data_IF_544391522446
#
_entry.id   IF_544391522446
#
_cell.length_a   1.000
_cell.length_b   1.000
_cell.length_c   1.000
_cell.angle_alpha   90.00
_cell.angle_beta   90.00
_cell.angle_gamma   90.00
#
_symmetry.space_group_name_H-M   'P 1'
#
loop_
_entity.id
_entity.type
_entity.pdbx_description
1 polymer ?
#
# COMPACT_ATOMS: atom_id res chain seq x y z
N UNK A 1 -29.44 -7.96 -5.76
CA UNK A 1 -29.20 -7.30 -4.32
C UNK A 1 -27.77 -7.59 -4.45
N UNK A 2 -26.66 -6.87 -3.89
CA UNK A 2 -25.23 -6.71 -4.04
C UNK A 2 -24.60 -7.62 -2.89
N UNK A 3 -23.78 -8.64 -3.37
CA UNK A 3 -22.67 -9.51 -1.84
C UNK A 3 -22.35 -8.28 -1.14
N UNK A 4 -21.52 -6.94 -1.64
CA UNK A 4 -21.12 -6.05 -1.28
C UNK A 4 -21.52 -4.63 -1.74
N UNK A 5 -21.88 -3.58 -0.83
CA UNK A 5 -21.66 -2.17 -1.49
C UNK A 5 -20.29 -1.81 -0.78
N UNK A 6 -19.40 -1.58 -1.52
CA UNK A 6 -18.00 -1.13 -1.11
C UNK A 6 -17.83 0.62 -1.03
N UNK A 7 -17.60 0.84 -0.22
CA UNK A 7 -17.34 2.88 -0.25
C UNK A 7 -15.56 3.28 0.11
N UNK A 8 -15.03 3.83 -1.14
CA UNK A 8 -13.66 3.87 -0.47
C UNK A 8 -13.15 5.30 -1.07
N UNK A 9 -12.48 5.75 -0.70
CA UNK A 9 -12.04 7.11 -1.23
C UNK A 9 -11.52 8.16 -2.16
N UNK A 10 -11.05 7.02 -3.25
CA UNK A 10 -10.77 7.67 -4.52
C UNK A 10 -10.54 6.53 -5.54
N UNK A 11 -10.77 5.85 -7.09
CA UNK A 11 -10.84 4.82 -7.96
C UNK A 11 -9.14 4.95 -8.19
N UNK A 12 -8.31 4.09 -6.92
CA UNK A 12 -6.55 4.23 -6.97
C UNK A 12 -6.80 2.85 -7.84
N UNK A 13 -5.34 2.31 -8.68
CA UNK A 13 -5.70 1.56 -9.61
C UNK A 13 -5.59 -0.04 -9.40
N UNK A 14 -4.82 -0.05 -7.88
CA UNK A 14 -4.96 -0.93 -6.88
C UNK A 14 -6.11 -1.46 -6.73
N UNK A 15 -6.77 -0.75 -6.33
CA UNK A 15 -8.60 -1.00 -5.71
C UNK A 15 -8.92 -1.09 -6.94
N UNK A 16 -9.75 -0.44 -8.04
CA UNK A 16 -9.88 -0.80 -9.58
C UNK A 16 -9.65 -2.53 -9.84
N UNK A 17 -8.15 -2.84 -9.77
CA UNK A 17 -7.79 -4.08 -9.78
C UNK A 17 -8.27 -5.29 -8.99
N UNK A 18 -8.23 -4.95 -7.72
CA UNK A 18 -9.14 -5.94 -7.21
C UNK A 18 -10.36 -6.05 -6.70
N UNK A 19 -11.30 -4.72 -7.13
CA UNK A 19 -12.74 -4.64 -7.21
C UNK A 19 -12.72 -5.65 -8.82
N UNK A 20 -12.04 -5.36 -9.69
CA UNK A 20 -12.59 -6.14 -11.02
C UNK A 20 -12.26 -7.69 -10.52
N UNK A 21 -11.25 -8.22 -9.53
CA UNK A 21 -11.52 -9.65 -9.70
C UNK A 21 -12.18 -9.94 -8.48
N UNK A 22 -12.84 -9.56 -8.24
CA UNK A 22 -14.04 -9.65 -7.04
C UNK A 22 -15.33 -9.74 -7.96
N UNK A 23 -15.22 -9.00 -8.76
CA UNK A 23 -16.73 -8.71 -9.65
C UNK A 23 -16.68 -9.96 -10.45
N UNK A 24 -15.95 -10.89 -10.83
CA UNK A 24 -15.62 -11.85 -11.39
C UNK A 24 -16.69 -13.12 -10.87
N UNK A 25 -17.02 -13.23 -9.57
CA UNK A 25 -16.88 -13.98 -8.26
C UNK A 25 -18.44 -13.30 -7.40
N UNK A 26 -18.43 -12.26 -7.10
CA UNK A 26 -19.13 -11.41 -6.54
C UNK A 26 -19.95 -10.07 -7.29
N UNK A 27 -21.31 -10.18 -6.74
CA UNK A 27 -21.65 -9.07 -7.29
C UNK A 27 -21.84 -7.77 -6.35
N UNK A 28 -20.89 -6.77 -6.95
CA UNK A 28 -20.37 -5.65 -5.98
C UNK A 28 -20.61 -4.73 -6.37
N UNK A 29 -21.28 -3.26 -5.79
CA UNK A 29 -21.25 -2.00 -5.76
C UNK A 29 -20.27 -1.22 -5.42
N UNK A 30 -19.52 -0.40 -5.84
CA UNK A 30 -18.70 0.30 -5.10
C UNK A 30 -18.84 2.00 -5.42
N UNK A 31 -18.98 2.93 -4.21
CA UNK A 31 -18.55 3.80 -4.52
C UNK A 31 -17.80 4.88 -3.59
N UNK A 32 -17.27 5.32 -4.80
CA UNK A 32 -15.89 6.50 -4.85
C UNK A 32 -15.99 7.93 -4.17
N UNK A 33 -15.93 8.07 -3.07
CA UNK A 33 -16.02 9.48 -2.90
C UNK A 33 -15.73 10.44 -3.58
N UNK A 34 -14.79 10.59 -4.07
CA UNK A 34 -14.11 11.91 -5.01
C UNK A 34 -13.62 10.94 -6.36
N UNK A 35 -12.98 11.63 -7.17
CA UNK A 35 -12.82 10.85 -8.48
C UNK A 35 -11.43 11.18 -8.40
N UNK A 36 -10.48 12.29 -7.83
CA UNK A 36 -8.73 12.48 -7.64
C UNK A 36 -8.83 12.90 -6.70
N UNK A 37 -7.56 13.52 -6.59
CA UNK A 37 -6.84 13.62 -5.17
C UNK A 37 -5.39 14.60 -5.25
N UNK A 38 -5.21 16.00 -5.06
CA UNK A 38 -4.14 17.29 -4.56
C UNK A 38 -3.16 16.09 -4.90
N UNK A 39 -3.18 15.00 -3.98
CA UNK A 39 -1.66 14.73 -3.41
C UNK A 39 -0.88 14.15 -4.69
N UNK A 40 0.11 15.18 -5.32
CA UNK A 40 1.41 14.26 -5.76
C UNK A 40 1.62 13.00 -5.99
N UNK A 41 1.01 12.53 -6.90
CA UNK A 41 0.89 11.23 -7.34
C UNK A 41 1.17 10.84 -9.36
N UNK A 42 1.96 9.92 -9.97
CA UNK A 42 1.82 9.68 -10.83
C UNK A 42 0.15 9.78 -11.87
N UNK A 43 0.30 10.47 -12.82
CA UNK A 43 -0.62 10.95 -14.02
C UNK A 43 -1.97 9.78 -13.94
N UNK A 44 -1.54 8.32 -14.03
CA UNK A 44 -2.99 7.63 -14.15
C UNK A 44 -3.11 6.56 -12.75
N UNK A 45 -2.57 7.46 -11.32
CA UNK A 45 -2.72 6.61 -10.21
C UNK A 45 -4.20 6.46 -10.13
N UNK A 46 -5.51 7.14 -10.47
CA UNK A 46 -6.72 7.31 -10.24
C UNK A 46 -7.56 7.23 -11.45
N UNK A 47 -8.52 6.36 -11.85
CA UNK A 47 -9.22 6.35 -13.16
C UNK A 47 -10.27 4.99 -12.56
N UNK A 48 -11.41 5.41 -13.21
CA UNK A 48 -12.97 4.26 -13.38
C UNK A 48 -13.00 3.77 -14.92
N UNK A 49 -11.97 4.04 -15.56
CA UNK A 49 -11.88 3.68 -16.97
C UNK A 49 -12.36 2.14 -17.03
N UNK A 50 -10.88 1.22 -16.27
CA UNK A 50 -11.30 -0.01 -16.47
C UNK A 50 -11.81 -0.66 -15.54
N UNK A 51 -13.16 -0.13 -14.69
CA UNK A 51 -14.01 -0.62 -13.96
C UNK A 51 -15.27 -1.53 -14.08
N UNK A 52 -14.51 -2.88 -13.85
CA UNK A 52 -16.25 -3.76 -14.59
C UNK A 52 -16.87 -4.41 -13.44
N UNK A 53 -17.18 -3.65 -12.82
CA UNK A 53 -18.38 -3.07 -11.75
C UNK A 53 -19.41 -2.15 -11.95
N UNK A 54 -20.54 -2.16 -11.14
CA UNK A 54 -21.21 -0.89 -10.44
C UNK A 54 -20.85 -0.45 -9.80
N UNK A 55 -20.70 1.37 -10.47
CA UNK A 55 -20.11 1.82 -9.38
C UNK A 55 -20.74 3.63 -9.55
N UNK A 56 -20.27 4.50 -8.23
CA UNK A 56 -20.93 5.61 -8.46
C UNK A 56 -19.77 6.67 -7.74
N UNK A 57 -19.58 7.81 -8.15
CA UNK A 57 -18.56 8.73 -7.68
C UNK A 57 -19.49 9.79 -7.19
N UNK A 58 -18.93 10.07 -5.82
CA UNK A 58 -19.83 11.25 -5.19
C UNK A 58 -19.48 12.73 -5.93
N UNK A 59 -18.32 12.54 -5.79
CA UNK A 59 -17.65 14.05 -6.06
C UNK A 59 -16.56 14.08 -7.20
N UNK A 60 -17.06 14.73 -8.17
CA UNK A 60 -16.12 14.68 -9.19
C UNK A 60 -14.98 16.07 -9.23
N UNK A 61 -13.73 15.69 -8.82
CA UNK A 61 -12.63 16.26 -8.61
C UNK A 61 -11.44 16.21 -7.51
N UNK A 62 -11.18 16.83 -6.71
CA UNK A 62 -10.33 16.44 -5.88
C UNK A 62 -10.41 16.60 -4.25
N UNK A 63 -10.27 15.05 -3.83
CA UNK A 63 -10.95 14.89 -2.52
C UNK A 63 -10.47 15.41 -1.56
N UNK A 64 -9.38 16.93 -1.20
CA UNK A 64 -9.48 17.24 -0.47
C UNK A 64 -10.47 18.75 -0.61
N UNK A 65 -11.51 19.04 -1.47
CA UNK A 65 -12.30 19.95 -1.84
C UNK A 65 -13.83 19.23 -1.82
N UNK A 66 -14.30 18.17 -1.60
CA UNK A 66 -14.88 17.29 -1.48
C UNK A 66 -16.37 18.26 -0.38
N UNK A 67 -17.37 17.99 -0.45
CA UNK A 67 -18.16 18.53 0.41
C UNK A 67 -19.16 17.31 1.12
N UNK A 68 -18.70 17.33 1.94
CA UNK A 68 -19.17 15.94 3.09
C UNK A 68 -20.62 15.69 3.22
N UNK A 69 -21.45 17.21 3.60
CA UNK A 69 -23.03 16.93 3.69
C UNK A 69 -23.50 16.33 2.32
N UNK A 70 -22.78 16.76 0.81
CA UNK A 70 -23.37 17.01 0.11
C UNK A 70 -23.68 15.13 -0.09
N UNK A 71 -22.09 14.49 -0.13
CA UNK A 71 -21.65 13.44 -0.04
C UNK A 71 -22.29 12.17 0.95
N UNK A 72 -22.69 12.60 2.47
CA UNK A 72 -23.50 12.09 3.31
C UNK A 72 -25.56 12.06 2.32
N UNK A 73 -25.43 12.66 2.19
CA UNK A 73 -27.08 13.07 1.66
C UNK A 73 -27.42 12.09 -0.09
N UNK A 74 -25.87 11.96 -0.85
CA UNK A 74 -25.71 11.04 -1.68
C UNK A 74 -25.94 9.56 -1.00
N UNK A 75 -24.64 9.57 -0.32
CA UNK A 75 -24.65 7.93 0.37
C UNK A 75 -26.15 7.83 0.69
N UNK A 76 -27.13 8.55 1.94
CA UNK A 76 -28.25 7.89 2.26
C UNK A 76 -29.06 7.75 1.07
N UNK A 77 -29.10 8.51 0.06
CA UNK A 77 -30.14 8.10 -1.43
C UNK A 77 -29.85 6.97 -1.55
N UNK A 78 -28.14 6.74 -2.34
CA UNK A 78 -27.51 5.23 -2.28
C UNK A 78 -28.25 4.12 -1.64
N UNK A 79 -28.38 4.30 -0.12
CA UNK A 79 -28.09 2.79 0.39
C UNK A 79 -30.17 3.03 0.73
N UNK A 80 -30.90 4.16 0.62
CA UNK A 80 -32.47 3.44 0.11
C UNK A 80 -32.47 2.61 -1.24
N UNK A 81 -32.12 2.99 -2.42
CA UNK A 81 -32.21 2.09 -2.74
C UNK A 81 -31.19 0.89 -3.86
N UNK A 82 -30.18 0.91 -2.82
CA UNK A 82 -29.53 -0.07 -3.34
C UNK A 82 -29.78 -1.29 -2.20
N UNK A 83 -30.04 -2.59 -2.59
CA UNK A 83 -30.54 -3.77 -1.77
C UNK A 83 -28.71 -4.71 -1.67
N UNK A 84 -27.90 -4.82 -0.36
CA UNK A 84 -26.82 -5.64 -0.08
C UNK A 84 -27.28 -5.82 0.85
N UNK A 85 -25.61 -7.38 0.92
CA UNK A 85 -25.79 -8.25 2.15
C UNK A 85 -24.86 -7.82 3.10
N UNK A 86 -23.38 -6.94 2.77
CA UNK A 86 -22.44 -6.62 3.70
C UNK A 86 -22.28 -5.39 2.82
N UNK A 87 -21.61 -3.93 4.00
CA UNK A 87 -21.23 -2.71 3.37
C UNK A 87 -19.78 -2.83 4.11
N UNK A 88 -18.58 -2.70 3.30
CA UNK A 88 -17.34 -2.94 3.29
C UNK A 88 -16.79 -0.87 3.51
N UNK A 89 -16.68 0.17 4.06
CA UNK A 89 -16.29 0.80 4.48
C UNK A 89 -13.93 0.59 4.48
N UNK A 90 -13.79 1.71 3.48
CA UNK A 90 -12.00 2.02 3.44
C UNK A 90 -11.57 2.22 4.41
N UNK A 91 -11.67 2.75 5.76
CA UNK A 91 -10.86 3.43 7.09
C UNK A 91 -12.24 3.52 7.74
N UNK A 92 -11.74 4.53 8.89
CA UNK A 92 -12.51 5.31 9.89
C UNK A 92 -12.06 6.61 10.25
N UNK A 93 -11.45 7.34 8.87
CA UNK A 93 -10.88 8.76 9.04
C UNK A 93 -11.89 9.55 8.31
N UNK A 94 -12.90 8.89 7.62
CA UNK A 94 -13.70 10.21 7.15
C UNK A 94 -15.53 10.01 7.91
N UNK A 95 -16.15 11.30 7.92
CA UNK A 95 -17.18 10.99 8.44
C UNK A 95 -18.59 10.96 7.76
N UNK A 96 -18.30 10.08 6.51
CA UNK A 96 -19.00 9.59 5.56
C UNK A 96 -19.08 8.20 6.01
N UNK A 97 -17.74 7.61 6.08
CA UNK A 97 -17.74 6.29 6.96
C UNK A 97 -17.90 6.12 8.27
N UNK A 98 -18.16 7.14 8.90
CA UNK A 98 -19.05 7.45 10.25
C UNK A 98 -20.50 7.33 10.03
N UNK A 99 -21.02 8.19 9.53
CA UNK A 99 -22.09 8.24 8.88
C UNK A 99 -22.91 6.76 9.00
N UNK A 100 -22.14 6.01 7.50
CA UNK A 100 -22.50 4.26 7.52
C UNK A 100 -22.09 3.61 8.59
N UNK A 101 -21.21 3.04 9.26
CA UNK A 101 -21.06 2.60 10.41
C UNK A 101 -22.27 2.72 11.32
N UNK A 102 -22.87 3.63 11.84
CA UNK A 102 -23.89 4.18 12.76
C UNK A 102 -25.33 3.99 12.25
N UNK A 103 -25.35 4.38 10.94
CA UNK A 103 -27.16 4.75 10.34
C UNK A 103 -27.22 2.85 9.84
N UNK A 104 -25.89 2.24 9.38
CA UNK A 104 -26.57 0.64 9.15
C UNK A 104 -26.98 -0.21 10.19
N UNK A 105 -27.01 -1.69 10.10
CA UNK A 105 -27.04 -2.22 11.03
C UNK A 105 -25.57 -3.05 11.00
N UNK A 106 -24.63 -3.23 12.55
CA UNK A 106 -23.46 -3.78 12.77
C UNK A 106 -23.49 -5.19 12.04
N UNK A 107 -23.79 -6.08 12.02
CA UNK A 107 -23.99 -7.29 11.24
C UNK A 107 -23.85 -7.41 9.77
N UNK A 108 -23.58 -5.88 9.42
CA UNK A 108 -23.45 -5.85 7.47
C UNK A 108 -22.34 -5.24 7.45
N UNK A 109 -21.96 -4.49 8.95
CA UNK A 109 -20.56 -3.41 8.76
C UNK A 109 -19.01 -4.12 8.68
N UNK A 110 -18.47 -3.86 7.73
CA UNK A 110 -17.41 -3.92 7.34
C UNK A 110 -16.59 -3.28 7.27
N UNK A 111 -14.95 -3.25 7.71
CA UNK A 111 -13.97 -2.44 7.16
C UNK A 111 -12.72 -2.58 6.60
N UNK A 112 -12.67 -2.38 5.93
CA UNK A 112 -10.85 -2.40 5.30
C UNK A 112 -9.96 -1.52 6.06
N UNK A 113 -9.18 -1.98 6.86
CA UNK A 113 -8.09 -1.89 7.73
C UNK A 113 -6.66 -1.41 7.30
N UNK A 114 -6.76 -0.60 6.78
CA UNK A 114 -5.26 0.28 6.19
C UNK A 114 -4.36 0.69 6.91
N UNK A 115 -4.35 0.83 8.61
CA UNK A 115 -3.59 1.33 9.35
C UNK A 115 -3.13 0.38 10.19
N UNK A 116 -1.80 0.75 10.52
CA UNK A 116 -0.92 0.02 11.38
C UNK A 116 -0.99 0.20 13.01
N UNK A 117 -0.43 -0.43 13.74
CA UNK A 117 -0.11 -0.24 14.79
C UNK A 117 1.00 1.00 14.98
N UNK A 118 1.84 1.36 14.12
CA UNK A 118 2.89 2.36 14.20
C UNK A 118 2.48 3.67 13.59
N UNK A 119 1.73 4.02 13.37
CA UNK A 119 1.04 5.27 12.47
C UNK A 119 -0.65 5.52 13.67
N UNK A 120 -0.83 4.84 13.89
CA UNK A 120 -2.68 5.04 14.58
C UNK A 120 -2.55 5.07 15.80
N UNK A 121 -2.62 6.14 16.48
CA UNK A 121 -2.60 6.23 18.28
C UNK A 121 -4.22 5.19 18.58
N UNK A 122 -3.68 3.99 19.35
CA UNK A 122 -4.37 3.19 20.17
C UNK A 122 -4.71 3.40 21.69
N UNK A 123 -3.98 4.54 22.11
CA UNK A 123 -4.48 5.17 23.72
C UNK A 123 -4.92 6.30 23.27
N UNK A 124 -5.55 6.72 24.88
CA UNK A 124 -6.40 7.91 25.15
C UNK A 124 -7.25 8.41 24.37
N UNK A 125 -7.82 9.77 24.07
CA UNK A 125 -9.26 10.06 23.63
C UNK A 125 -9.28 9.71 21.71
N UNK A 126 -8.22 9.38 20.98
CA UNK A 126 -7.72 9.14 19.85
C UNK A 126 -8.02 7.53 19.62
N UNK A 127 -7.48 6.62 20.84
CA UNK A 127 -7.95 5.51 20.86
C UNK A 127 -9.45 4.80 21.05
N UNK A 128 -9.93 5.48 22.26
CA UNK A 128 -11.59 5.82 22.39
C UNK A 128 -12.24 5.72 21.67
N UNK A 129 -12.21 6.58 20.42
CA UNK A 129 -12.71 7.57 19.25
C UNK A 129 -12.81 5.88 18.65
N UNK A 130 -11.98 5.57 17.80
CA UNK A 130 -11.60 3.98 17.27
C UNK A 130 -12.25 3.23 17.63
N UNK A 131 -12.60 2.93 19.10
CA UNK A 131 -12.94 1.73 19.80
C UNK A 131 -14.71 2.13 19.62
N UNK A 132 -15.42 3.27 19.50
CA UNK A 132 -16.34 3.51 19.13
C UNK A 132 -16.84 3.09 17.68
N UNK A 133 -16.01 3.47 16.84
CA UNK A 133 -15.94 3.35 15.78
C UNK A 133 -16.32 2.01 15.33
N UNK A 134 -14.95 1.28 16.16
CA UNK A 134 -15.30 -0.42 15.79
C UNK A 134 -16.48 -1.84 16.69
N UNK A 135 -17.12 -0.52 17.41
CA UNK A 135 -18.08 -1.15 17.97
C UNK A 135 -18.99 -0.95 16.85
N UNK A 136 -19.12 -0.80 16.26
CA UNK A 136 -19.97 -0.59 15.11
C UNK A 136 -20.01 -1.24 13.92
N UNK A 137 -18.77 -2.38 13.86
CA UNK A 137 -18.70 -2.87 13.00
C UNK A 137 -18.28 -4.87 13.23
N UNK A 138 -18.61 -5.44 12.55
CA UNK A 138 -18.51 -7.05 12.57
C UNK A 138 -17.58 -7.47 12.36
N UNK A 139 -16.65 -7.46 11.11
CA UNK A 139 -15.97 -7.72 10.46
C UNK A 139 -14.87 -6.93 10.11
N UNK A 140 -13.80 -7.28 10.22
CA UNK A 140 -12.33 -6.57 9.83
C UNK A 140 -11.65 -7.06 8.95
N UNK A 141 -11.08 -6.68 7.48
CA UNK A 141 -10.54 -6.81 6.69
C UNK A 141 -9.12 -6.43 7.09
N UNK A 142 -7.99 -6.93 7.76
CA UNK A 142 -6.34 -6.32 7.83
C UNK A 142 -5.99 -6.86 6.98
N UNK A 143 -4.76 -5.76 6.60
CA UNK A 143 -3.97 -5.87 5.07
C UNK A 143 -3.11 -6.62 5.71
N UNK A 144 -2.13 -7.12 7.15
CA UNK A 144 -1.49 -7.47 7.39
C UNK A 144 -1.11 -7.66 8.87
N UNK A 145 0.18 -8.28 9.60
CA UNK A 145 -0.07 -8.56 10.80
C UNK A 145 0.09 -7.03 11.54
N UNK A 146 0.71 -6.44 11.03
CA UNK A 146 1.17 -5.08 11.70
C UNK A 146 -0.64 -4.48 11.89
N UNK A 147 -1.26 -4.62 11.47
CA UNK A 147 -3.12 -4.03 11.58
C UNK A 147 -4.08 -4.90 12.28
N UNK A 148 -3.33 -6.25 12.27
CA UNK A 148 -3.99 -7.23 13.34
C UNK A 148 -3.43 -6.94 15.42
N UNK A 149 -2.36 -6.11 15.46
CA UNK A 149 -1.52 -5.83 16.34
C UNK A 149 -2.47 -4.31 16.84
N UNK A 150 -2.94 -3.75 15.70
CA UNK A 150 -3.60 -2.34 16.16
C UNK A 150 -4.77 -3.29 16.58
N UNK A 151 -5.61 -3.50 15.78
CA UNK A 151 -6.75 -4.39 16.75
C UNK A 151 -6.65 -4.96 17.97
N UNK A 152 -5.94 -5.74 17.97
CA UNK A 152 -5.74 -6.43 19.78
C UNK A 152 -5.76 -5.42 20.21
N UNK A 153 -4.84 -4.16 20.54
CA UNK A 153 -4.41 -3.14 21.38
C UNK A 153 -5.78 -2.44 21.14
N UNK A 154 -6.88 -1.99 19.92
CA UNK A 154 -8.13 -1.56 20.73
C UNK A 154 -8.66 -2.34 21.12
N UNK A 155 -8.07 -4.10 21.41
CA UNK A 155 -9.64 -4.56 22.33
C UNK A 155 -10.42 -5.07 20.57
N UNK A 156 -10.32 -4.85 19.55
CA UNK A 156 -11.76 -5.73 18.69
C UNK A 156 -12.16 -6.79 18.86
N UNK A 157 -13.37 -7.35 19.28
CA UNK A 157 -13.86 -8.49 19.15
C UNK A 157 -14.65 -9.33 17.83
N UNK A 158 -14.77 -7.77 17.25
CA UNK A 158 -15.47 -8.88 16.16
C UNK A 158 -14.82 -9.71 15.45
N UNK A 159 -15.14 -10.37 14.20
CA UNK A 159 -13.93 -11.19 12.88
C UNK A 159 -13.26 -10.83 12.36
N UNK A 160 -11.74 -10.94 12.21
CA UNK A 160 -10.79 -9.97 11.38
C UNK A 160 -10.48 -11.15 10.71
N UNK A 161 -10.29 -10.90 8.83
CA UNK A 161 -10.10 -11.30 8.08
C UNK A 161 -8.57 -10.87 7.56
N UNK A 162 -7.67 -11.73 7.64
CA UNK A 162 -6.04 -11.27 6.86
C UNK A 162 -6.43 -11.21 5.68
N UNK A 163 -6.13 -10.05 4.82
CA UNK A 163 -6.13 -10.08 3.33
C UNK A 163 -4.75 -10.10 2.39
N UNK A 164 -3.33 -9.78 3.38
CA UNK A 164 -1.97 -10.35 2.73
C UNK A 164 -2.37 -9.26 1.68
N UNK A 165 -2.63 -7.64 1.97
CA UNK A 165 -2.34 -6.92 0.77
C UNK A 165 -4.26 -5.44 0.71
N UNK A 166 -3.30 -4.79 -0.18
CA UNK A 166 -4.09 -4.07 0.23
C UNK A 166 -5.10 -2.96 -0.85
N UNK A 167 -4.65 -4.15 -2.04
CA UNK A 167 -5.22 -3.97 -3.95
C UNK A 167 -4.18 -4.77 -4.68
N UNK A 168 -4.18 -4.77 -5.71
CA UNK A 168 -3.47 -5.85 -6.67
C UNK A 168 -2.87 -4.52 -7.52
N UNK A 169 -1.56 -5.18 -7.67
CA UNK A 169 -0.90 -4.88 -8.75
C UNK A 169 -0.57 -4.81 -10.11
N UNK A 170 -0.82 -3.61 -10.83
CA UNK A 170 -0.31 -4.29 -12.19
C UNK A 170 1.06 -4.92 -12.40
N UNK A 171 0.31 -5.82 -13.57
CA UNK A 171 1.58 -7.32 -13.99
C UNK A 171 1.27 -7.16 -15.55
N UNK A 172 2.66 -6.41 -15.83
CA UNK A 172 2.74 -6.24 -17.13
C UNK A 172 3.45 -7.65 -17.64
N UNK A 173 4.03 -7.68 -18.53
CA UNK A 173 4.83 -8.75 -19.14
C UNK A 173 6.16 -8.27 -19.38
N UNK A 174 7.43 -9.20 -18.72
CA UNK A 174 8.73 -8.57 -18.90
C UNK A 174 9.52 -10.17 -19.13
N UNK A 175 10.70 -9.45 -19.37
CA UNK A 175 11.63 -10.68 -19.97
C UNK A 175 12.81 -10.45 -18.68
N UNK A 176 12.90 -11.33 -17.90
CA UNK A 176 13.56 -11.67 -16.72
C UNK A 176 14.85 -11.87 -17.50
N UNK A 177 15.82 -11.25 -16.94
CA UNK A 177 17.61 -11.24 -17.21
C UNK A 177 17.93 -12.02 -16.33
N UNK A 178 19.15 -12.76 -16.04
CA UNK A 178 20.15 -12.98 -15.21
C UNK A 178 20.99 -11.84 -15.29
N UNK A 179 21.12 -11.10 -13.62
CA UNK A 179 21.82 -9.61 -13.86
C UNK A 179 22.91 -10.29 -12.61
N UNK A 180 23.97 -9.89 -12.99
CA UNK A 180 25.35 -9.85 -12.07
C UNK A 180 24.84 -8.36 -11.28
N UNK A 181 25.36 -8.28 -10.02
CA UNK A 181 25.68 -7.41 -9.06
C UNK A 181 26.25 -6.28 -9.28
N UNK A 182 25.80 -5.04 -9.81
CA UNK A 182 26.55 -3.87 -10.17
C UNK A 182 26.24 -2.26 -9.12
N UNK A 183 25.99 -3.02 -7.59
CA UNK A 183 26.00 -2.19 -6.55
C UNK A 183 24.77 -1.31 -6.74
N UNK A 184 23.65 -1.52 -7.86
CA UNK A 184 22.17 -0.57 -7.46
C UNK A 184 21.21 -0.96 -7.15
N UNK A 185 20.65 0.17 -6.12
CA UNK A 185 19.48 0.11 -5.51
C UNK A 185 18.76 1.27 -5.75
N UNK A 186 17.48 0.85 -5.94
CA UNK A 186 16.15 1.07 -5.94
C UNK A 186 15.16 1.45 -5.00
N UNK A 187 14.69 2.80 -4.80
CA UNK A 187 13.82 3.47 -4.11
C UNK A 187 12.58 3.78 -4.92
N UNK A 188 11.25 3.53 -4.97
CA UNK A 188 10.37 4.53 -5.44
C UNK A 188 9.04 4.28 -4.49
N UNK A 189 8.82 6.04 -4.27
CA UNK A 189 8.02 6.60 -3.49
C UNK A 189 7.96 7.47 -3.33
N UNK A 190 6.72 8.11 -2.43
CA UNK A 190 6.96 9.90 -2.05
C UNK A 190 7.99 9.99 -1.56
N UNK A 191 8.53 11.43 -1.67
CA UNK A 191 9.83 12.20 -0.94
C UNK A 191 9.04 12.92 0.44
N UNK A 192 8.57 12.19 1.58
CA UNK A 192 8.30 12.94 2.76
C UNK A 192 9.41 12.31 3.36
N UNK A 193 9.22 12.93 4.70
CA UNK A 193 9.74 12.60 5.63
C UNK A 193 9.46 10.94 6.42
N UNK A 194 8.18 10.38 6.44
CA UNK A 194 7.69 9.69 6.56
C UNK A 194 8.48 8.29 6.27
N UNK A 195 8.86 8.28 5.14
CA UNK A 195 9.39 7.52 4.20
C UNK A 195 11.31 7.53 4.53
N UNK A 196 11.32 8.19 5.11
CA UNK A 196 12.99 7.69 6.02
C UNK A 196 13.95 8.23 4.87
N UNK A 197 13.94 8.92 3.59
CA UNK A 197 15.27 8.78 2.67
C UNK A 197 16.34 9.77 3.14
N UNK A 198 16.43 10.55 3.84
CA UNK A 198 17.44 10.88 4.77
C UNK A 198 17.94 10.12 4.95
N UNK A 199 17.67 9.39 5.95
CA UNK A 199 18.64 8.05 6.62
C UNK A 199 19.35 7.06 5.40
N UNK A 200 18.59 6.75 4.25
CA UNK A 200 19.22 6.53 3.01
C UNK A 200 20.08 7.21 2.66
N UNK A 201 20.06 8.34 1.85
CA UNK A 201 21.10 9.31 1.53
C UNK A 201 22.42 9.31 2.36
N UNK A 202 22.06 9.22 3.95
CA UNK A 202 23.91 9.23 4.36
C UNK A 202 24.03 7.79 4.31
N UNK A 203 23.27 6.86 4.29
CA UNK A 203 24.11 6.33 4.06
C UNK A 203 24.78 5.71 2.83
N UNK A 204 24.33 5.77 1.87
CA UNK A 204 24.88 5.79 0.43
C UNK A 204 25.84 6.66 0.39
N UNK A 205 25.85 8.34 1.08
CA UNK A 205 27.14 9.25 0.63
C UNK A 205 28.19 8.25 1.44
N UNK A 206 27.95 7.51 2.15
CA UNK A 206 29.16 7.02 3.15
C UNK A 206 29.90 5.61 2.40
N UNK A 207 28.64 5.62 1.21
CA UNK A 207 28.91 4.57 0.34
C UNK A 207 28.95 4.33 -1.16
N UNK A 208 30.49 5.43 -1.69
CA UNK A 208 30.03 5.80 -3.30
C UNK A 208 30.60 4.58 -4.15
N UNK A 209 30.67 3.72 -4.37
CA UNK A 209 30.82 2.35 -4.95
C UNK A 209 29.30 1.91 -5.23
N UNK A 210 28.18 2.31 -4.28
CA UNK A 210 26.66 1.79 -4.83
C UNK A 210 26.13 3.21 -5.31
N UNK A 211 25.13 3.09 -5.88
CA UNK A 211 24.43 3.71 -6.48
C UNK A 211 22.81 3.50 -5.88
N UNK A 212 22.37 4.50 -5.48
CA UNK A 212 21.03 4.52 -5.15
C UNK A 212 20.33 5.45 -6.19
N UNK A 213 19.22 4.62 -7.39
CA UNK A 213 18.27 5.80 -7.96
C UNK A 213 16.85 5.93 -6.61
N UNK A 214 16.66 6.75 -6.80
CA UNK A 214 15.27 7.78 -6.38
C UNK A 214 14.08 7.88 -7.42
N UNK A 215 13.55 6.89 -7.19
CA UNK A 215 11.46 7.35 -7.92
C UNK A 215 10.45 8.16 -7.17
N UNK A 216 10.29 9.26 -7.87
CA UNK A 216 8.98 9.39 -6.77
C UNK A 216 9.37 11.27 -6.64
N UNK A 217 8.42 11.76 -6.42
CA UNK A 217 8.49 13.59 -6.34
C UNK A 217 7.99 14.06 -4.54
N UNK A 218 8.33 15.11 -4.07
CA UNK A 218 7.67 15.20 -2.66
C UNK A 218 8.37 16.46 -1.99
N UNK A 219 8.06 16.57 -0.92
CA UNK A 219 8.58 18.12 -0.04
C UNK A 219 10.21 18.40 0.16
N UNK A 220 10.63 17.31 0.23
CA UNK A 220 11.67 17.19 0.48
C UNK A 220 13.18 16.84 -0.12
N UNK A 221 12.31 16.42 -1.75
CA UNK A 221 13.37 16.59 -2.77
C UNK A 221 14.28 17.58 -2.73
N UNK A 222 14.12 18.57 -2.61
CA UNK A 222 15.04 19.75 -2.82
C UNK A 222 16.26 19.65 -2.03
N UNK A 223 15.92 18.99 -0.55
CA UNK A 223 16.88 19.43 0.54
C UNK A 223 17.22 18.17 0.59
N UNK A 224 17.46 16.85 0.08
CA UNK A 224 17.90 15.49 -0.26
C UNK A 224 18.95 15.53 -1.37
N UNK A 225 18.46 16.06 -2.24
CA UNK A 225 19.40 16.96 -3.24
C UNK A 225 20.31 17.73 -3.41
N UNK A 226 20.30 18.56 -2.37
CA UNK A 226 21.45 19.70 -1.75
C UNK A 226 22.21 18.64 -1.08
N UNK A 227 22.44 17.69 -0.39
CA UNK A 227 22.83 17.12 0.48
C UNK A 227 23.15 15.59 -0.11
N UNK A 228 22.90 15.38 -1.20
CA UNK A 228 23.20 13.86 -2.23
C UNK A 228 24.48 14.35 -2.78
N UNK A 229 25.44 12.91 -2.91
CA UNK A 229 26.97 13.03 -3.55
C UNK A 229 26.03 12.47 -4.89
N UNK A 230 27.20 12.14 -5.41
CA UNK A 230 26.57 11.89 -7.04
C UNK A 230 26.29 10.27 -7.49
N UNK A 231 26.98 9.69 -6.84
CA UNK A 231 26.19 8.11 -6.20
C UNK A 231 24.45 8.33 -6.42
N UNK A 232 24.13 9.26 -5.96
CA UNK A 232 22.33 9.29 -5.57
C UNK A 232 21.82 10.22 -6.91
N UNK A 233 20.75 9.64 -7.67
CA UNK A 233 19.99 9.76 -8.70
C UNK A 233 18.60 9.75 -8.33
N UNK A 234 18.60 11.17 -8.12
CA UNK A 234 16.57 11.07 -8.60
C UNK A 234 16.21 11.77 -9.34
N UNK A 235 14.86 10.83 -9.88
CA UNK A 235 14.80 11.00 -11.00
C UNK A 235 13.25 11.07 -11.53
N UNK A 236 12.55 12.12 -10.97
CA UNK A 236 11.34 12.52 -10.49
C UNK A 236 10.06 11.33 -10.43
N UNK A 237 8.88 11.81 -10.72
CA UNK A 237 8.18 10.96 -11.22
C UNK A 237 8.07 10.07 -12.09
N UNK A 238 7.57 9.12 -12.38
CA UNK A 238 7.74 8.13 -13.22
C UNK A 238 5.88 7.47 -13.51
N UNK A 239 5.53 6.97 -14.65
CA UNK A 239 4.29 6.47 -15.13
C UNK A 239 4.40 5.21 -14.60
N UNK A 240 3.07 4.42 -13.64
CA UNK A 240 3.40 2.83 -13.00
C UNK A 240 3.49 1.81 -14.43
N UNK A 241 3.11 2.03 -16.14
CA UNK A 241 3.73 1.78 -16.91
C UNK A 241 5.34 1.55 -17.61
N UNK A 242 6.09 2.66 -17.31
CA UNK A 242 7.45 2.54 -17.25
C UNK A 242 7.97 2.14 -15.82
N UNK A 243 7.51 1.37 -14.98
CA UNK A 243 8.46 1.26 -13.35
C UNK A 243 8.91 -0.14 -13.72
N UNK A 244 8.91 -0.83 -14.67
CA UNK A 244 9.41 -2.23 -15.04
C UNK A 244 10.58 -2.17 -15.79
N UNK A 245 10.67 -0.78 -16.62
CA UNK A 245 12.42 -0.83 -17.00
C UNK A 245 13.14 -0.37 -15.95
N UNK A 246 12.88 0.69 -14.71
CA UNK A 246 13.29 0.47 -13.73
C UNK A 246 13.95 -0.53 -12.69
N UNK A 247 12.72 -1.61 -12.66
CA UNK A 247 13.03 -2.12 -11.82
C UNK A 247 14.41 -3.11 -12.60
N UNK A 248 13.97 -3.59 -13.63
CA UNK A 248 15.11 -4.34 -14.80
C UNK A 248 16.62 -3.52 -14.95
N UNK A 249 16.84 -2.03 -14.34
CA UNK A 249 18.09 -1.29 -14.54
C UNK A 249 18.44 -1.60 -12.79
N UNK A 250 18.44 -2.11 -11.94
CA UNK A 250 18.29 -2.03 -10.54
C UNK A 250 18.75 -3.40 -9.83
N UNK A 251 19.53 -3.60 -9.25
CA UNK A 251 19.74 -4.92 -8.43
C UNK A 251 18.93 -4.98 -7.21
N UNK A 252 18.66 -4.20 -6.38
CA UNK A 252 17.77 -4.46 -5.28
C UNK A 252 17.11 -3.61 -4.92
N UNK A 253 15.75 -3.46 -4.73
CA UNK A 253 14.87 -2.63 -3.87
C UNK A 253 14.76 -2.61 -2.75
N UNK A 254 15.17 -1.04 -1.83
CA UNK A 254 14.52 -0.86 -0.74
C UNK A 254 13.77 0.28 -0.02
N UNK A 255 13.32 -0.40 0.92
CA UNK A 255 11.92 0.87 1.44
C UNK A 255 12.38 0.71 3.00
N UNK A 256 13.00 2.45 3.15
CA UNK A 256 12.81 2.17 4.78
C UNK A 256 12.15 2.97 5.33
N UNK A 257 11.00 2.97 5.54
CA UNK A 257 9.97 4.24 5.90
C UNK A 257 9.73 3.38 7.15
N UNK A 258 9.84 4.54 8.21
CA UNK A 258 9.79 4.81 9.46
C UNK A 258 7.75 4.51 10.01
N UNK A 259 7.16 4.63 8.44
CA UNK A 259 5.84 4.63 8.58
C UNK A 259 5.32 4.49 7.21
N UNK A 260 4.85 2.85 6.93
CA UNK A 260 4.50 2.09 5.63
C UNK A 260 3.14 1.15 6.04
N UNK A 261 2.06 1.83 5.84
CA UNK A 261 0.49 0.83 6.16
C UNK A 261 1.11 -0.66 5.31
N UNK A 262 1.13 -0.45 3.85
CA UNK A 262 1.62 -1.69 3.19
C UNK A 262 2.34 -1.48 2.26
N UNK A 263 2.95 -0.98 1.51
CA UNK A 263 3.81 -0.91 0.56
C UNK A 263 4.02 -1.67 -0.71
N UNK A 264 2.78 -1.33 -1.82
CA UNK A 264 2.37 -2.00 -2.90
C UNK A 264 3.52 -2.39 -3.91
N UNK A 265 4.71 -1.53 -3.78
CA UNK A 265 6.00 -1.35 -4.66
C UNK A 265 6.80 -2.40 -4.16
N UNK A 266 6.47 -3.07 -2.80
CA UNK A 266 7.54 -4.39 -2.39
C UNK A 266 6.85 -5.37 -3.55
N UNK A 267 5.49 -5.48 -3.27
CA UNK A 267 4.78 -6.58 -4.24
C UNK A 267 5.07 -6.31 -5.64
N UNK A 268 5.20 -5.50 -6.43
CA UNK A 268 5.74 -4.91 -7.80
C UNK A 268 7.10 -5.41 -7.87
N UNK A 269 8.33 -5.03 -6.60
CA UNK A 269 9.98 -5.38 -6.73
C UNK A 269 10.01 -6.77 -6.61
N UNK A 270 9.12 -7.96 -5.75
CA UNK A 270 8.99 -9.16 -6.21
C UNK A 270 8.61 -9.40 -7.44
N UNK A 271 7.56 -9.17 -7.91
CA UNK A 271 6.98 -9.35 -9.23
C UNK A 271 8.00 -8.93 -10.29
N UNK A 272 8.84 -8.16 -10.25
CA UNK A 272 10.17 -7.79 -10.96
C UNK A 272 11.45 -8.70 -10.66
N UNK A 273 11.17 -9.74 -9.90
CA UNK A 273 12.29 -10.67 -9.81
C UNK A 273 13.16 -10.19 -8.53
N UNK A 274 13.12 -8.41 -8.10
CA UNK A 274 14.05 -7.74 -7.12
C UNK A 274 14.24 -8.63 -5.68
N UNK A 275 15.32 -8.55 -5.23
CA UNK A 275 15.00 -8.83 -3.70
C UNK A 275 15.19 -7.65 -2.70
N UNK A 276 14.09 -7.78 -2.29
CA UNK A 276 14.01 -6.22 -1.30
C UNK A 276 14.65 -6.24 0.21
N UNK A 277 15.32 -5.05 0.31
CA UNK A 277 15.32 -4.61 1.50
C UNK A 277 14.38 -3.37 2.34
N UNK A 278 13.80 -3.84 3.61
CA UNK A 278 12.97 -3.47 4.00
C UNK A 278 12.69 -2.83 5.33
N UNK A 279 12.25 -1.63 5.67
CA UNK A 279 12.03 -1.45 7.32
C UNK A 279 11.20 -2.88 8.09
N UNK A 280 11.40 -2.98 9.24
CA UNK A 280 10.37 -4.05 9.94
C UNK A 280 9.06 -2.80 10.21
N UNK A 281 8.83 -1.82 9.63
CA UNK A 281 7.87 -0.56 10.24
C UNK A 281 6.91 -0.92 9.02
N UNK A 282 6.97 -1.46 8.09
CA UNK A 282 6.10 -1.59 6.70
C UNK A 282 5.24 -2.98 6.72
N UNK A 283 3.87 -2.72 6.78
CA UNK A 283 3.44 -3.82 6.23
C UNK A 283 3.40 -5.08 5.26
N UNK A 284 3.90 -4.71 4.41
CA UNK A 284 4.48 -5.55 3.13
C UNK A 284 5.67 -6.34 3.91
N UNK A 285 6.25 -6.10 5.09
CA UNK A 285 8.05 -6.52 5.75
C UNK A 285 7.16 -7.91 5.79
N UNK A 286 6.23 -8.40 5.86
CA UNK A 286 6.08 -9.82 6.42
C UNK A 286 5.77 -10.96 5.12
N UNK A 287 5.96 -10.12 3.77
CA UNK A 287 6.15 -10.75 2.14
C UNK A 287 7.60 -10.89 2.33
N UNK A 288 8.83 -10.77 3.05
CA UNK A 288 9.88 -11.05 3.17
C UNK A 288 10.72 -11.58 3.95
N UNK A 289 11.31 -12.55 3.47
CA UNK A 289 12.07 -13.78 4.63
C UNK A 289 13.40 -13.58 4.30
N UNK A 290 14.28 -13.26 5.47
CA UNK A 290 15.08 -12.91 5.47
C UNK A 290 16.03 -13.63 4.83
N UNK A 291 16.99 -13.17 4.19
CA UNK A 291 18.21 -14.34 3.88
C UNK A 291 17.54 -15.26 2.56
N UNK A 292 16.42 -15.10 2.39
CA UNK A 292 15.41 -15.56 1.00
C UNK A 292 14.73 -15.16 0.18
N UNK A 293 14.41 -13.73 -0.17
CA UNK A 293 13.87 -12.91 -0.84
C UNK A 293 14.48 -11.53 -0.51
N UNK A 294 14.98 -11.11 0.81
CA UNK A 294 15.22 -10.18 1.04
C UNK A 294 15.90 -10.30 2.18
N UNK A 295 15.78 -9.32 3.54
CA UNK A 295 16.22 -8.51 4.52
C UNK A 295 15.34 -7.51 5.02
N UNK A 296 15.21 -7.76 6.45
CA UNK A 296 14.48 -7.16 6.90
C UNK A 296 15.03 -6.17 7.91
N UNK A 297 15.09 -4.69 8.26
CA UNK A 297 15.96 -4.33 9.14
C UNK A 297 15.07 -3.47 10.26
N UNK A 298 15.65 -2.72 10.65
CA UNK A 298 15.44 -1.43 11.92
C UNK A 298 16.03 -0.12 11.11
N UNK A 299 14.33 0.61 10.97
CA UNK A 299 14.90 1.66 10.33
C UNK A 299 15.56 2.89 10.70
N UNK A 300 16.05 2.68 12.03
CA UNK A 300 16.71 3.48 12.93
C UNK A 300 18.65 2.88 12.82
N UNK A 301 18.66 1.68 12.31
CA UNK A 301 19.86 1.35 12.84
C UNK A 301 20.79 1.11 10.91
N UNK A 302 21.26 2.12 11.16
CA UNK A 302 22.32 2.63 10.14
C UNK A 302 23.55 1.56 10.08
N UNK A 303 23.98 1.13 10.97
CA UNK A 303 24.99 0.18 10.74
C UNK A 303 24.64 -1.32 10.57
N UNK A 304 23.39 -1.35 10.59
CA UNK A 304 22.99 -2.68 10.46
C UNK A 304 22.84 -3.27 8.95
N UNK A 305 22.13 -1.57 8.51
CA UNK A 305 22.22 -1.61 7.03
C UNK A 305 22.90 -1.39 6.04
N UNK A 306 23.84 -0.77 6.49
CA UNK A 306 25.31 -0.56 5.83
C UNK A 306 25.73 -2.12 5.60
N UNK A 307 25.94 -2.94 6.67
CA UNK A 307 26.85 -4.15 7.03
C UNK A 307 26.00 -5.12 6.03
N UNK A 308 24.54 -4.90 5.74
CA UNK A 308 23.89 -5.60 4.73
C UNK A 308 24.13 -5.61 3.49
N UNK A 309 24.47 -4.38 3.41
CA UNK A 309 24.42 -3.78 1.53
C UNK A 309 25.85 -4.09 1.39
N UNK A 310 26.90 -3.78 1.70
CA UNK A 310 28.03 -4.10 2.08
C UNK A 310 28.74 -6.07 1.48
N UNK A 311 27.79 -6.66 2.29
CA UNK A 311 27.61 -8.03 2.09
C UNK A 311 27.07 -8.71 0.64
N UNK A 312 26.29 -7.24 0.12
CA UNK A 312 25.90 -7.88 -1.54
C UNK A 312 26.78 -8.31 -2.23
N UNK A 313 27.35 -9.46 -2.93
CA UNK A 313 27.65 -9.88 -4.26
C UNK A 313 27.03 -10.57 -5.43
N UNK A 314 28.17 -11.13 -6.24
CA UNK A 314 26.90 -11.95 -7.16
C UNK A 314 26.42 -13.43 -6.58
N UNK A 315 26.59 -13.89 -5.73
CA UNK A 315 26.11 -15.14 -5.08
C UNK A 315 25.11 -14.65 -4.47
N UNK A 316 25.30 -13.92 -3.56
CA UNK A 316 23.80 -13.41 -3.01
C UNK A 316 22.85 -12.61 -3.60
N UNK A 317 22.81 -11.97 -4.57
CA UNK A 317 22.08 -11.59 -5.35
C UNK A 317 21.27 -12.83 -6.46
N UNK A 318 21.91 -13.60 -6.83
CA UNK A 318 21.36 -14.67 -7.40
C UNK A 318 20.62 -15.75 -6.64
N UNK A 319 21.01 -16.04 -5.42
CA UNK A 319 20.39 -16.68 -4.58
C UNK A 319 19.18 -16.05 -4.05
N UNK A 320 18.93 -14.89 -3.93
CA UNK A 320 17.86 -14.02 -3.38
C UNK A 320 17.08 -13.73 -4.26
N UNK A 321 17.53 -13.47 -5.63
CA UNK A 321 16.37 -13.29 -6.85
C UNK A 321 15.78 -14.56 -7.24
N UNK A 322 16.20 -15.95 -7.39
CA UNK A 322 15.90 -16.84 -7.64
C UNK A 322 14.93 -17.36 -6.61
N UNK A 323 14.96 -16.76 -5.31
CA UNK A 323 13.62 -17.01 -4.54
C UNK A 323 12.51 -16.07 -4.62
N UNK A 324 13.10 -14.54 -4.87
CA UNK A 324 12.13 -14.10 -5.41
C UNK A 324 11.45 -13.88 -6.57
N UNK A 325 11.93 -14.79 -7.72
CA UNK A 325 11.65 -15.11 -8.35
C UNK A 325 10.24 -16.30 -8.42
N UNK A 326 10.56 -17.30 -7.17
CA UNK A 326 9.46 -18.32 -6.62
C UNK A 326 8.43 -17.55 -5.72
N UNK A 327 8.67 -16.19 -5.71
CA UNK A 327 7.27 -15.70 -4.84
C UNK A 327 6.18 -15.97 -6.14
N UNK A 328 5.08 -16.68 -5.76
CA UNK A 328 4.43 -16.36 -6.29
C UNK A 328 3.08 -15.43 -6.23
N UNK A 329 3.02 -14.10 -6.68
CA UNK A 329 1.95 -13.02 -6.40
C UNK A 329 0.73 -13.29 -7.32
N UNK A 330 0.45 -14.26 -7.94
CA UNK A 330 -1.08 -14.81 -8.79
C UNK A 330 -1.39 -15.41 -7.53
N UNK A 331 -0.72 -16.54 -6.38
CA UNK A 331 -1.32 -17.06 -5.02
C UNK A 331 -1.57 -15.97 -4.24
N UNK A 332 -0.88 -15.01 -3.99
CA UNK A 332 -1.18 -14.30 -3.22
C UNK A 332 -2.36 -13.77 -3.13
N UNK A 333 -2.52 -13.27 -4.67
CA UNK A 333 -3.76 -12.38 -5.08
C UNK A 333 -4.64 -12.92 -5.23
N UNK A 334 -4.71 -14.64 -5.44
CA UNK A 334 -6.08 -15.49 -5.08
C UNK A 334 -6.35 -15.79 -3.76
N UNK A 335 -5.09 -15.76 -2.29
CA UNK A 335 -5.73 -15.76 -1.15
C UNK A 335 -6.23 -14.56 -0.94
N UNK A 336 -5.46 -13.36 -1.35
CA UNK A 336 -6.19 -11.93 -0.93
C UNK A 336 -8.11 -11.89 -1.26
N UNK A 337 -8.24 -12.24 -2.59
CA UNK A 337 -9.93 -12.50 -3.20
C UNK A 337 -10.57 -13.21 -2.05
N UNK A 338 -10.23 -14.65 -2.07
CA UNK A 338 -10.40 -15.43 -1.14
C UNK A 338 -11.50 -15.27 -0.09
N UNK A 339 -10.64 -14.53 0.65
CA UNK A 339 -10.98 -13.76 1.84
C UNK A 339 -11.86 -12.82 2.15
N UNK A 340 -12.75 -12.69 1.27
CA UNK A 340 -14.08 -11.89 0.73
C UNK A 340 -15.14 -13.11 0.61
N UNK A 341 -14.91 -13.85 -0.11
CA UNK A 341 -16.28 -14.95 -0.62
C UNK A 341 -16.42 -15.52 0.94
#
# INVERSE_FOLDING_TARGET
MYDYLIVTHIPAFYKINLYNELAKRLKIFVIFISSDTSQKRSNNFSSVNDALFDYEVLYKGDFQKRKIFKNILAIQTILSRVKFKKILVSGWDLPEFWYIAFTSKKSKNCLALESTIFESSYKGLKGFIKKIFLSRISTVFASGSLHCDLLKALNFQGEVKVTNGVGIINKPEFIKTQKKFSGRFLYIGRIVDIKNLKFLVEIFNAMPNFTLTIIGVGEQQEFLQSISNKNIIFRGAIENKFIGAEFAKNDVFILPSLIEPWGLVVEEALYFGLPVLISDRCGSSELIKNGINGFIFDPTDKNRLMQIIRNFDDEILQNLCSNADSYDINAKDTQQISVYL
#
